data_IF_716657628748
#
_entry.id   IF_716657628748
#
_cell.length_a   1.000
_cell.length_b   1.000
_cell.length_c   1.000
_cell.angle_alpha   90.00
_cell.angle_beta   90.00
_cell.angle_gamma   90.00
#
_symmetry.space_group_name_H-M   'P 1'
#
loop_
_entity.id
_entity.type
_entity.pdbx_description
1 polymer ?
#
# COMPACT_ATOMS: atom_id res chain seq x y z
N UNK A 1 -6.50 35.15 42.86
CA UNK A 1 -6.68 34.01 43.89
C UNK A 1 -5.69 33.06 42.56
N UNK A 2 -4.62 32.39 42.80
CA UNK A 2 -3.75 31.85 41.72
C UNK A 2 -4.37 30.37 41.68
N UNK A 3 -3.54 29.96 40.57
CA UNK A 3 -3.36 28.62 40.16
C UNK A 3 -3.62 27.29 41.19
N UNK A 4 -3.93 26.41 41.19
CA UNK A 4 -3.71 24.94 42.05
C UNK A 4 -4.56 24.04 40.91
N UNK A 5 -3.01 22.93 40.20
CA UNK A 5 -3.63 21.66 39.93
C UNK A 5 -2.41 21.20 38.77
N UNK A 6 -1.58 22.53 38.57
CA UNK A 6 -0.20 21.42 37.51
C UNK A 6 0.60 21.09 38.45
N UNK A 7 0.72 20.88 39.82
CA UNK A 7 1.76 20.00 40.81
C UNK A 7 1.82 18.37 40.47
N UNK A 8 0.61 17.59 40.63
CA UNK A 8 0.42 16.37 40.45
C UNK A 8 0.90 15.64 39.63
N UNK A 9 1.02 16.11 38.11
CA UNK A 9 1.54 15.28 37.18
C UNK A 9 3.05 14.89 37.62
N UNK A 10 4.15 16.00 38.14
CA UNK A 10 5.44 15.67 38.14
C UNK A 10 6.14 14.62 39.17
N UNK A 11 4.76 14.72 40.23
CA UNK A 11 5.49 13.40 40.94
C UNK A 11 4.88 12.31 40.64
N UNK A 12 4.27 11.54 39.56
CA UNK A 12 4.07 10.50 38.95
C UNK A 12 5.47 9.41 38.18
N UNK A 13 6.18 10.81 37.76
CA UNK A 13 7.42 10.27 36.75
C UNK A 13 8.78 9.82 37.70
N UNK A 14 8.56 10.39 38.52
CA UNK A 14 10.02 10.08 39.60
C UNK A 14 9.56 8.93 40.34
N UNK A 15 8.95 7.56 40.32
CA UNK A 15 8.87 6.70 40.98
C UNK A 15 9.14 5.10 40.45
N UNK A 16 9.34 4.84 39.16
CA UNK A 16 9.83 3.65 38.50
C UNK A 16 11.37 3.60 38.42
N UNK A 17 11.82 3.24 39.72
CA UNK A 17 13.08 2.53 39.79
C UNK A 17 13.20 1.36 38.60
N UNK A 18 13.99 2.10 37.36
CA UNK A 18 14.13 1.05 36.72
C UNK A 18 15.66 -0.09 36.91
N UNK A 19 14.97 -1.09 37.03
CA UNK A 19 16.11 -2.25 37.60
C UNK A 19 17.43 -1.99 36.45
N UNK A 20 18.80 -1.60 36.82
CA UNK A 20 19.57 -2.23 36.47
C UNK A 20 19.85 -3.38 36.45
N UNK A 21 19.14 -4.35 35.43
CA UNK A 21 19.07 -5.54 34.93
C UNK A 21 21.22 -5.84 34.02
N UNK A 22 21.77 -5.75 34.94
CA UNK A 22 23.27 -6.04 34.39
C UNK A 22 23.22 -7.89 33.55
N UNK A 23 22.52 -7.72 32.17
CA UNK A 23 22.69 -8.91 31.56
C UNK A 23 23.63 -9.23 30.99
N UNK A 24 24.93 -8.70 30.94
CA UNK A 24 26.55 -9.12 31.34
C UNK A 24 27.12 -10.55 31.79
N UNK A 25 26.55 -10.61 33.05
CA UNK A 25 26.57 -11.84 33.71
C UNK A 25 25.40 -13.03 33.31
N UNK A 26 24.92 -12.89 32.38
CA UNK A 26 23.95 -13.76 31.95
C UNK A 26 24.09 -14.28 30.48
N UNK A 27 24.86 -13.79 29.92
CA UNK A 27 25.42 -14.04 28.40
C UNK A 27 26.70 -14.66 28.82
N UNK A 28 27.98 -14.17 29.91
CA UNK A 28 28.74 -15.12 29.92
C UNK A 28 28.46 -16.65 30.01
N UNK A 29 27.25 -16.68 31.22
CA UNK A 29 26.71 -17.84 32.01
C UNK A 29 26.61 -19.12 31.04
N UNK A 30 26.09 -18.30 29.62
CA UNK A 30 25.57 -19.11 28.82
C UNK A 30 26.72 -19.69 27.47
N UNK A 31 27.77 -18.68 27.60
CA UNK A 31 28.81 -19.20 26.98
C UNK A 31 29.59 -19.84 27.66
N UNK A 32 30.19 -20.05 29.24
CA UNK A 32 30.52 -21.06 29.74
C UNK A 32 30.23 -22.68 29.70
N UNK A 33 29.13 -22.47 29.78
CA UNK A 33 28.62 -24.05 29.80
C UNK A 33 28.73 -24.77 28.80
N UNK A 34 29.24 -24.41 27.81
CA UNK A 34 29.79 -25.04 26.14
C UNK A 34 31.10 -25.71 26.36
N UNK A 35 32.01 -25.56 26.85
CA UNK A 35 33.52 -26.20 27.35
C UNK A 35 33.16 -26.58 28.40
N UNK A 36 33.14 -28.00 28.86
CA UNK A 36 33.98 -29.15 29.27
C UNK A 36 32.79 -30.44 29.39
N UNK A 37 32.86 -31.54 28.85
CA UNK A 37 33.92 -32.41 29.64
C UNK A 37 33.91 -33.51 28.03
N UNK A 38 35.44 -34.22 28.46
CA UNK A 38 35.46 -35.73 28.24
C UNK A 38 34.91 -36.87 27.04
N UNK A 39 36.58 -36.66 26.38
CA UNK A 39 36.62 -38.02 25.78
C UNK A 39 36.63 -39.22 26.07
N UNK A 40 35.55 -40.01 25.30
CA UNK A 40 35.61 -41.40 24.97
C UNK A 40 34.84 -41.93 23.88
N UNK A 41 35.82 -42.50 22.92
CA UNK A 41 35.50 -43.39 21.85
C UNK A 41 35.15 -44.49 21.78
N UNK A 42 34.82 -45.77 21.11
CA UNK A 42 34.57 -45.65 19.49
C UNK A 42 33.34 -46.54 18.95
N UNK A 43 33.63 -46.23 17.30
CA UNK A 43 33.48 -47.09 16.65
C UNK A 43 31.30 -47.10 16.44
N UNK A 44 31.19 -46.76 14.98
CA UNK A 44 29.96 -47.06 14.62
C UNK A 44 30.06 -46.26 13.31
N UNK A 45 29.98 -47.05 12.14
CA UNK A 45 29.56 -46.07 10.38
C UNK A 45 28.50 -45.49 10.12
N UNK A 46 28.52 -44.11 10.29
CA UNK A 46 27.58 -43.47 9.63
C UNK A 46 27.60 -42.55 8.40
N UNK A 47 27.31 -42.48 7.55
CA UNK A 47 27.42 -42.23 6.03
C UNK A 47 27.24 -40.43 6.08
N UNK A 48 28.39 -39.48 4.82
CA UNK A 48 28.56 -38.70 5.12
C UNK A 48 27.15 -38.33 3.77
N UNK A 49 26.31 -37.54 4.95
CA UNK A 49 25.13 -36.70 4.35
C UNK A 49 25.34 -35.11 4.43
N UNK A 50 25.88 -34.65 3.58
CA UNK A 50 25.73 -33.54 3.44
C UNK A 50 24.65 -32.21 3.65
N UNK A 51 24.66 -31.74 4.62
CA UNK A 51 23.43 -30.69 4.91
C UNK A 51 24.21 -29.44 4.97
N UNK A 52 24.42 -28.90 3.19
CA UNK A 52 24.66 -27.43 3.20
C UNK A 52 23.24 -26.59 3.28
N UNK A 53 23.29 -26.11 5.06
CA UNK A 53 22.68 -24.68 5.04
C UNK A 53 22.85 -23.82 3.99
N UNK A 54 22.49 -23.50 3.41
CA UNK A 54 22.17 -22.14 2.18
C UNK A 54 21.60 -21.12 3.27
N UNK A 55 22.77 -19.78 3.94
CA UNK A 55 22.42 -18.99 5.10
C UNK A 55 21.49 -17.90 4.30
N UNK A 56 20.40 -17.57 4.38
CA UNK A 56 19.69 -16.49 4.66
C UNK A 56 19.91 -15.66 5.92
N UNK A 57 20.00 -14.20 5.59
CA UNK A 57 20.04 -13.09 6.60
C UNK A 57 19.61 -12.76 7.73
N UNK A 58 20.81 -12.70 8.84
CA UNK A 58 20.40 -12.20 9.93
C UNK A 58 20.05 -10.78 9.89
N UNK A 59 19.39 -10.03 9.42
CA UNK A 59 19.05 -8.50 9.30
C UNK A 59 19.11 -7.98 10.58
N UNK A 60 20.01 -7.35 11.00
CA UNK A 60 20.56 -6.69 12.38
C UNK A 60 19.22 -5.88 13.08
N UNK A 61 19.12 -6.85 14.10
CA UNK A 61 18.03 -6.43 14.92
C UNK A 61 18.39 -4.92 15.57
N UNK A 62 17.98 -3.61 15.23
CA UNK A 62 17.85 -2.49 15.59
C UNK A 62 16.49 -2.80 16.98
N UNK A 63 16.77 -2.51 17.71
CA UNK A 63 15.55 -2.04 18.66
C UNK A 63 15.10 -0.87 18.54
N UNK A 64 14.21 -0.91 17.72
CA UNK A 64 13.28 0.14 17.22
C UNK A 64 12.46 -0.10 18.17
N UNK A 65 12.20 1.31 19.37
CA UNK A 65 10.83 1.76 19.67
C UNK A 65 9.77 1.36 19.41
N UNK A 66 8.74 0.26 19.80
CA UNK A 66 7.43 0.06 19.06
C UNK A 66 6.89 1.21 18.67
N UNK A 67 7.07 1.29 17.25
CA UNK A 67 6.36 2.23 15.95
C UNK A 67 5.88 0.41 15.40
N UNK A 68 4.86 0.06 15.54
CA UNK A 68 4.20 -1.22 14.75
C UNK A 68 4.20 -0.29 12.89
N UNK A 69 5.04 0.11 12.10
CA UNK A 69 5.08 0.16 10.60
C UNK A 69 4.69 -1.35 10.16
N UNK A 70 3.81 -1.58 9.13
CA UNK A 70 3.49 -2.39 7.98
C UNK A 70 4.07 -2.14 7.00
N UNK A 71 4.89 -2.79 6.42
CA UNK A 71 5.29 -2.81 4.99
C UNK A 71 5.32 -3.98 4.32
N UNK A 72 5.36 -3.61 3.11
CA UNK A 72 5.48 -4.54 1.99
C UNK A 72 6.60 -4.07 1.46
N UNK A 73 7.51 -5.85 0.67
CA UNK A 73 8.36 -5.82 -0.50
C UNK A 73 8.68 -6.01 -1.27
N UNK A 74 9.28 -6.14 -2.42
CA UNK A 74 8.97 -6.41 -3.73
C UNK A 74 9.77 -8.20 -3.46
N UNK A 75 10.14 -8.61 -4.82
CA UNK A 75 11.16 -9.57 -4.80
C UNK A 75 12.26 -9.39 -5.02
N UNK A 76 13.21 -7.99 -5.00
CA UNK A 76 14.15 -7.08 -4.78
C UNK A 76 14.68 -6.56 -3.14
N UNK A 77 13.61 -7.04 -2.51
CA UNK A 77 14.06 -6.40 -0.72
C UNK A 77 13.30 -4.84 -0.92
N UNK A 78 12.64 -4.36 -1.97
CA UNK A 78 12.26 -2.86 -1.99
C UNK A 78 11.14 -2.41 -1.12
N UNK A 79 10.71 -1.41 -0.27
CA UNK A 79 9.32 -1.32 0.17
C UNK A 79 8.45 -1.03 -0.96
N UNK A 80 7.52 -1.35 -1.48
CA UNK A 80 6.58 -1.06 -2.45
C UNK A 80 5.46 -0.30 -1.40
N UNK A 81 4.93 -0.79 -0.69
CA UNK A 81 4.01 -0.31 0.33
C UNK A 81 4.50 -0.19 2.01
N UNK A 82 4.22 0.66 2.53
CA UNK A 82 3.82 1.50 4.09
C UNK A 82 2.83 1.97 4.56
N UNK A 83 2.59 1.46 6.03
CA UNK A 83 1.28 2.48 6.34
C UNK A 83 2.18 3.56 7.65
N UNK A 84 2.14 4.46 7.35
CA UNK A 84 2.28 5.42 8.30
C UNK A 84 1.06 6.28 9.40
N UNK A 85 1.31 6.28 10.54
CA UNK A 85 0.00 7.66 11.02
C UNK A 85 0.26 8.70 10.38
N UNK A 86 -0.79 9.55 10.44
CA UNK A 86 -1.13 11.00 10.42
C UNK A 86 -0.17 11.50 11.32
N UNK A 87 0.71 12.64 10.50
CA UNK A 87 1.88 13.26 11.54
C UNK A 87 1.53 15.02 10.75
N UNK A 88 0.44 15.54 11.14
CA UNK A 88 0.00 17.24 10.48
C UNK A 88 1.72 17.91 10.05
N UNK A 89 2.68 17.80 10.66
CA UNK A 89 3.97 18.46 10.85
C UNK A 89 4.79 17.74 9.18
N UNK A 90 4.09 16.67 8.72
CA UNK A 90 4.82 16.21 7.44
C UNK A 90 3.75 16.56 5.91
N UNK A 91 2.94 17.50 6.63
CA UNK A 91 1.69 17.69 5.25
C UNK A 91 1.58 18.95 5.81
N UNK A 92 1.95 20.00 4.08
CA UNK A 92 1.92 21.13 4.32
C UNK A 92 0.29 21.66 4.30
N UNK A 93 -0.05 22.64 5.03
CA UNK A 93 -1.04 23.13 5.39
C UNK A 93 -1.65 23.30 3.99
N UNK A 94 -2.76 22.84 3.75
CA UNK A 94 -3.55 23.29 1.95
C UNK A 94 -4.80 23.77 2.66
N UNK A 95 -4.44 25.52 2.05
CA UNK A 95 -5.34 26.36 2.36
C UNK A 95 -6.97 25.72 1.56
N UNK A 96 -8.16 26.52 2.06
CA UNK A 96 -9.20 25.94 1.66
C UNK A 96 -10.03 26.18 -0.03
N UNK A 97 -9.03 27.31 -0.48
CA UNK A 97 -9.57 27.22 -2.18
C UNK A 97 -8.51 26.04 -2.69
N UNK A 98 -7.14 25.95 -2.33
CA UNK A 98 -6.05 24.48 -2.81
C UNK A 98 -7.62 23.41 -2.81
N UNK A 99 -8.14 23.20 -2.15
CA UNK A 99 -8.84 21.68 -1.90
C UNK A 99 -10.28 22.13 -2.95
N UNK A 100 -10.73 23.27 -2.82
CA UNK A 100 -11.98 23.35 -4.02
C UNK A 100 -11.06 23.23 -5.12
N UNK A 101 -9.99 24.25 -5.40
CA UNK A 101 -9.07 23.84 -7.35
C UNK A 101 -9.04 22.17 -7.22
N UNK A 102 -8.60 21.27 -6.57
CA UNK A 102 -8.66 19.93 -6.55
C UNK A 102 -9.92 19.35 -6.65
N UNK A 103 -10.88 19.49 -5.77
CA UNK A 103 -12.09 18.54 -5.93
C UNK A 103 -12.82 19.56 -7.21
N UNK A 104 -12.62 20.49 -7.95
CA UNK A 104 -13.05 21.59 -9.15
C UNK A 104 -12.36 20.61 -10.61
N UNK A 105 -10.98 20.55 -10.01
CA UNK A 105 -10.02 19.91 -11.26
C UNK A 105 -11.09 18.56 -11.57
N UNK A 106 -11.13 17.43 -10.68
CA UNK A 106 -11.31 16.29 -10.50
C UNK A 106 -13.05 16.01 -11.06
N UNK A 107 -13.80 16.94 -10.50
CA UNK A 107 -15.23 17.18 -11.31
C UNK A 107 -14.88 17.38 -12.94
N UNK A 108 -14.14 18.20 -13.55
CA UNK A 108 -13.92 18.41 -14.77
C UNK A 108 -13.81 17.22 -15.40
N UNK A 109 -12.39 16.47 -14.79
CA UNK A 109 -12.41 15.16 -15.62
C UNK A 109 -13.23 14.16 -15.61
N UNK A 110 -14.10 14.08 -14.51
CA UNK A 110 -15.41 13.22 -15.62
C UNK A 110 -16.42 13.78 -16.46
N UNK A 111 -16.37 14.71 -16.19
CA UNK A 111 -17.15 15.88 -17.46
C UNK A 111 -16.57 15.72 -18.55
N UNK A 112 -15.60 15.77 -19.03
CA UNK A 112 -14.69 16.93 -20.21
C UNK A 112 -13.89 15.49 -20.76
N UNK A 113 -13.56 14.26 -19.74
CA UNK A 113 -13.02 13.01 -20.09
C UNK A 113 -13.59 12.03 -20.64
N UNK A 114 -13.41 11.20 -21.33
CA UNK A 114 -14.48 10.30 -22.34
C UNK A 114 -13.51 9.14 -21.57
N UNK A 115 -14.14 7.90 -20.98
CA UNK A 115 -14.03 6.75 -20.32
C UNK A 115 -12.15 6.50 -20.92
N UNK A 116 -11.14 6.42 -19.97
CA UNK A 116 -9.88 5.87 -19.88
C UNK A 116 -8.83 6.74 -20.49
N UNK A 117 -9.02 7.89 -20.43
CA UNK A 117 -8.83 9.38 -20.97
C UNK A 117 -7.88 9.80 -19.60
N UNK A 118 -6.76 10.25 -20.14
CA UNK A 118 -5.92 11.22 -18.96
C UNK A 118 -5.72 12.95 -19.47
N UNK A 119 -5.95 13.72 -18.50
CA UNK A 119 -5.50 15.13 -18.75
C UNK A 119 -4.54 15.74 -17.49
N UNK A 120 -3.41 16.79 -18.04
CA UNK A 120 -3.25 17.61 -16.98
C UNK A 120 -4.59 18.93 -17.00
N UNK A 121 -4.61 19.54 -16.17
CA UNK A 121 -5.61 20.57 -16.01
C UNK A 121 -4.94 21.55 -15.27
N UNK A 122 -4.78 22.66 -15.25
CA UNK A 122 -4.15 23.77 -14.83
C UNK A 122 -5.22 24.89 -14.71
N UNK A 123 -5.38 24.53 -13.01
CA UNK A 123 -6.41 25.31 -11.78
C UNK A 123 -6.05 27.00 -12.08
N UNK A 124 -6.29 28.02 -12.36
CA UNK A 124 -6.07 29.35 -11.68
C UNK A 124 -6.74 29.49 -10.60
N UNK A 125 -5.96 30.48 -9.55
CA UNK A 125 -6.30 30.99 -8.55
C UNK A 125 -6.04 32.60 -8.71
N UNK A 126 -6.49 33.24 -7.38
CA UNK A 126 -6.13 34.45 -7.87
C UNK A 126 -5.08 35.11 -8.03
N UNK A 127 -4.65 36.22 -9.04
CA UNK A 127 -3.36 36.71 -9.57
C UNK A 127 -2.46 36.06 -10.31
N UNK A 128 -1.43 35.37 -9.73
CA UNK A 128 -0.58 34.33 -10.09
C UNK A 128 -0.69 33.23 -9.79
N UNK A 129 -1.34 32.46 -9.32
CA UNK A 129 -1.66 31.78 -8.59
C UNK A 129 -1.91 30.51 -9.66
N UNK A 130 -2.02 28.80 -8.96
CA UNK A 130 -2.88 28.23 -9.57
C UNK A 130 -1.95 26.80 -10.12
N UNK A 131 -2.40 25.74 -9.97
CA UNK A 131 -1.92 24.42 -9.38
C UNK A 131 -2.16 22.80 -11.24
N UNK A 132 -1.29 22.50 -10.83
CA UNK A 132 -1.35 21.69 -12.05
C UNK A 132 -2.20 20.00 -11.46
N UNK A 133 -2.80 19.56 -12.23
CA UNK A 133 -3.17 18.36 -11.32
C UNK A 133 -3.67 17.48 -12.48
N UNK A 134 -3.09 16.16 -12.38
CA UNK A 134 -3.36 15.25 -13.34
C UNK A 134 -4.56 14.44 -13.42
N UNK A 135 -5.83 14.42 -13.82
CA UNK A 135 -6.90 13.77 -13.54
C UNK A 135 -6.85 12.55 -14.81
N UNK A 136 -7.65 11.38 -14.25
CA UNK A 136 -8.37 10.32 -15.03
C UNK A 136 -9.64 10.77 -15.27
N UNK A 137 -10.32 10.27 -16.28
CA UNK A 137 -11.81 10.27 -16.95
C UNK A 137 -12.61 8.81 -15.73
N UNK A 138 -13.69 8.61 -16.06
CA UNK A 138 -14.00 7.45 -15.84
C UNK A 138 -13.59 6.38 -16.04
N UNK A 139 -13.51 4.97 -15.30
CA UNK A 139 -12.52 3.72 -15.53
C UNK A 139 -13.45 2.75 -16.69
N UNK A 140 -12.93 2.88 -17.71
CA UNK A 140 -13.50 1.56 -18.65
C UNK A 140 -14.10 0.50 -18.37
N UNK A 141 -15.51 0.27 -18.09
CA UNK A 141 -16.09 -0.98 -17.59
C UNK A 141 -16.40 -1.72 -18.46
N UNK A 142 -16.91 -3.30 -18.06
CA UNK A 142 -16.71 -3.95 -18.51
C UNK A 142 -17.37 -5.32 -17.53
N UNK A 143 -18.30 -5.85 -18.28
CA UNK A 143 -19.22 -7.03 -17.53
C UNK A 143 -19.09 -8.50 -17.99
N UNK A 144 -17.96 -8.80 -18.39
CA UNK A 144 -17.32 -9.93 -18.41
C UNK A 144 -15.58 -9.78 -18.33
N UNK A 145 -15.19 -11.30 -17.77
CA UNK A 145 -13.85 -11.01 -17.63
C UNK A 145 -12.98 -10.79 -19.04
N UNK A 146 -13.34 -11.46 -20.07
CA UNK A 146 -12.92 -11.64 -21.00
C UNK A 146 -12.22 -10.29 -22.01
N UNK A 147 -13.86 -9.21 -21.68
CA UNK A 147 -13.25 -8.17 -22.41
C UNK A 147 -12.54 -7.30 -21.90
N UNK A 148 -12.26 -7.89 -20.51
CA UNK A 148 -11.83 -7.00 -19.05
C UNK A 148 -9.88 -7.14 -19.87
N UNK A 149 -9.83 -8.76 -19.87
CA UNK A 149 -8.63 -9.18 -20.29
C UNK A 149 -8.02 -8.50 -21.24
N UNK A 150 -9.20 -8.59 -22.69
CA UNK A 150 -8.14 -8.33 -24.20
C UNK A 150 -7.94 -6.46 -23.42
N UNK A 151 -8.47 -5.56 -22.88
CA UNK A 151 -8.45 -4.16 -22.38
C UNK A 151 -6.69 -4.27 -21.68
N UNK A 152 -7.36 -4.73 -20.84
CA UNK A 152 -5.76 -5.21 -19.81
C UNK A 152 -4.42 -5.64 -20.80
N UNK A 153 -4.80 -6.47 -21.70
CA UNK A 153 -3.59 -7.40 -22.50
C UNK A 153 -2.28 -7.44 -21.45
N UNK A 154 -2.12 -7.56 -20.17
CA UNK A 154 -1.03 -8.61 -19.71
C UNK A 154 -1.69 -9.89 -19.08
N UNK A 155 -0.98 -11.09 -19.29
CA UNK A 155 -1.34 -11.75 -18.75
C UNK A 155 -0.91 -12.31 -17.48
N UNK A 156 0.03 -11.46 -16.71
CA UNK A 156 0.73 -11.61 -15.75
C UNK A 156 -1.02 -10.94 -14.58
N UNK A 157 -1.97 -10.32 -14.97
CA UNK A 157 -2.90 -10.19 -14.38
C UNK A 157 -3.81 -11.30 -14.25
N UNK A 158 -4.16 -12.08 -13.07
CA UNK A 158 -5.41 -12.81 -12.87
C UNK A 158 -6.42 -12.37 -12.51
N UNK A 159 -7.84 -12.18 -13.28
CA UNK A 159 -9.46 -11.28 -12.99
C UNK A 159 -9.92 -12.84 -13.55
N UNK A 160 -10.01 -14.03 -12.08
CA UNK A 160 -11.04 -15.42 -12.32
C UNK A 160 -12.42 -14.85 -12.84
N UNK A 161 -13.09 -15.81 -13.05
CA UNK A 161 -14.61 -15.43 -13.67
C UNK A 161 -15.12 -15.78 -12.34
N UNK A 162 -14.73 -16.44 -11.72
CA UNK A 162 -15.15 -17.01 -10.07
C UNK A 162 -14.34 -17.13 -8.98
N UNK A 163 -14.71 -16.69 -8.02
CA UNK A 163 -13.66 -16.75 -6.74
C UNK A 163 -14.14 -17.87 -5.83
N UNK A 164 -13.64 -18.60 -5.37
CA UNK A 164 -14.34 -19.92 -4.35
C UNK A 164 -15.33 -21.12 -5.27
N UNK A 165 -15.62 -20.53 -6.43
CA UNK A 165 -16.35 -21.58 -7.06
C UNK A 165 -17.78 -20.92 -7.07
N UNK A 166 -17.54 -19.90 -5.58
CA UNK A 166 -19.42 -19.34 -5.40
C UNK A 166 -19.16 -17.68 -5.31
N UNK A 167 -18.54 -16.76 -5.92
CA UNK A 167 -18.52 -15.71 -5.82
C UNK A 167 -18.53 -15.54 -7.42
N UNK A 168 -19.44 -14.58 -8.09
CA UNK A 168 -19.11 -14.54 -9.70
C UNK A 168 -18.41 -13.27 -10.41
N UNK A 169 -18.27 -12.89 -11.05
CA UNK A 169 -17.79 -11.99 -11.85
C UNK A 169 -18.89 -11.24 -12.02
N UNK A 170 -18.98 -10.01 -11.65
CA UNK A 170 -20.25 -8.97 -11.50
C UNK A 170 -19.95 -7.67 -13.01
N UNK A 171 -18.91 -7.29 -12.25
CA UNK A 171 -18.05 -6.00 -13.04
C UNK A 171 -16.65 -5.84 -12.81
N UNK A 172 -16.43 -5.25 -13.45
CA UNK A 172 -14.60 -4.51 -13.91
C UNK A 172 -14.77 -2.99 -14.23
N UNK A 173 -13.76 -2.29 -13.79
CA UNK A 173 -13.67 -1.31 -14.32
C UNK A 173 -12.04 -0.72 -14.76
N UNK A 174 -11.29 -0.53 -15.59
CA UNK A 174 -9.70 0.10 -15.80
C UNK A 174 -9.69 1.36 -15.78
N UNK A 175 -9.28 2.03 -14.96
CA UNK A 175 -8.28 3.27 -15.02
C UNK A 175 -7.05 3.47 -15.15
N UNK A 176 -6.67 4.20 -16.55
CA UNK A 176 -5.48 4.55 -16.43
C UNK A 176 -5.07 5.72 -16.03
N UNK A 177 -3.22 5.88 -15.59
CA UNK A 177 -2.90 6.73 -15.08
C UNK A 177 -1.67 7.27 -15.87
N UNK A 178 -1.46 8.43 -15.69
CA UNK A 178 -0.04 8.93 -16.52
C UNK A 178 0.91 8.31 -15.78
N UNK A 179 2.30 8.34 -16.75
CA UNK A 179 3.35 7.71 -15.87
C UNK A 179 4.02 8.97 -15.53
N UNK A 180 4.72 8.27 -14.23
CA UNK A 180 5.32 8.99 -13.26
C UNK A 180 6.21 10.55 -14.65
N UNK A 181 5.60 11.70 -14.52
CA UNK A 181 6.00 12.69 -14.94
C UNK A 181 7.37 13.58 -14.64
N UNK A 182 8.29 13.59 -15.16
CA UNK A 182 9.59 14.61 -14.00
C UNK A 182 8.86 16.09 -14.19
N UNK A 183 9.63 16.66 -13.04
CA UNK A 183 9.61 18.33 -12.67
C UNK A 183 9.70 19.02 -14.16
N UNK A 184 10.64 18.71 -15.28
CA UNK A 184 10.28 19.67 -16.45
C UNK A 184 9.16 19.18 -17.31
N UNK A 185 8.86 18.05 -16.99
CA UNK A 185 7.43 18.00 -17.81
C UNK A 185 6.26 18.29 -17.29
N UNK A 186 5.95 18.67 -16.05
CA UNK A 186 5.41 19.38 -15.66
C UNK A 186 5.31 20.83 -15.56
N UNK A 187 6.42 20.90 -15.47
CA UNK A 187 6.99 23.14 -15.50
C UNK A 187 6.47 22.95 -17.06
N UNK A 188 6.90 22.30 -18.21
CA UNK A 188 5.83 22.79 -19.29
C UNK A 188 4.38 22.64 -19.93
N UNK A 189 3.45 21.64 -18.84
CA UNK A 189 2.67 21.71 -18.94
C UNK A 189 1.90 22.75 -17.76
N UNK A 190 2.58 23.41 -17.14
CA UNK A 190 2.33 24.69 -16.62
C UNK A 190 2.57 25.72 -17.16
N UNK A 191 3.62 26.21 -18.06
CA UNK A 191 3.64 27.35 -18.86
C UNK A 191 3.14 27.43 -20.20
N UNK A 192 2.46 26.13 -20.60
CA UNK A 192 1.18 26.00 -21.91
C UNK A 192 0.04 26.88 -21.17
N UNK A 193 -0.35 25.45 -20.33
CA UNK A 193 -1.60 25.68 -19.80
C UNK A 193 -2.57 27.00 -18.90
N UNK A 194 -0.87 27.54 -17.87
CA UNK A 194 -1.16 28.22 -16.83
C UNK A 194 -1.99 30.04 -17.74
N UNK A 195 -1.20 30.49 -18.98
CA UNK A 195 -1.67 31.35 -19.30
C UNK A 195 -3.14 31.75 -20.35
N UNK A 196 -3.35 30.49 -20.33
CA UNK A 196 -4.74 30.39 -20.94
C UNK A 196 -6.11 30.01 -19.98
N UNK A 197 -5.55 29.22 -19.02
CA UNK A 197 -6.13 29.11 -17.66
C UNK A 197 -6.19 30.67 -16.96
N UNK A 198 -5.53 31.50 -17.02
CA UNK A 198 -5.61 32.84 -16.56
C UNK A 198 -6.37 33.84 -17.32
N UNK A 199 -6.73 33.41 -18.62
CA UNK A 199 -7.25 34.55 -19.97
C UNK A 199 -8.72 33.67 -20.13
N UNK A 200 -8.93 32.19 -19.28
CA UNK A 200 -10.28 32.08 -19.68
C UNK A 200 -11.12 32.24 -18.82
N UNK A 201 -12.30 33.10 -18.47
CA UNK A 201 -13.56 33.04 -17.93
C UNK A 201 -14.14 32.04 -17.15
N UNK A 202 -14.15 30.52 -17.13
CA UNK A 202 -13.55 29.23 -16.85
C UNK A 202 -12.53 29.26 -15.39
N UNK A 203 -11.48 30.11 -15.73
CA UNK A 203 -10.46 29.74 -14.52
C UNK A 203 -9.66 28.36 -14.64
N UNK A 204 -9.67 27.39 -15.82
CA UNK A 204 -9.00 26.61 -16.36
C UNK A 204 -8.38 26.16 -17.69
N UNK A 205 -7.52 25.57 -17.73
CA UNK A 205 -7.16 25.09 -19.49
C UNK A 205 -6.66 23.62 -19.44
N UNK A 206 -7.03 22.72 -20.19
CA UNK A 206 -6.44 21.40 -20.19
C UNK A 206 -6.03 20.71 -21.08
N UNK A 207 -5.13 19.66 -21.08
CA UNK A 207 -4.37 19.05 -22.55
C UNK A 207 -4.52 17.22 -22.17
N UNK A 208 -5.29 17.33 -23.45
CA UNK A 208 -5.20 15.42 -23.12
C UNK A 208 -3.73 14.82 -23.06
N UNK A 209 -3.23 13.80 -21.91
CA UNK A 209 -1.96 13.31 -21.82
C UNK A 209 -2.22 11.75 -23.15
N UNK A 210 -1.16 11.45 -23.45
CA UNK A 210 -0.53 10.17 -23.81
C UNK A 210 -0.50 9.38 -22.95
N UNK A 211 -0.81 7.95 -23.11
CA UNK A 211 -0.56 7.55 -22.18
C UNK A 211 0.05 5.94 -22.10
N UNK A 212 0.92 5.17 -22.20
CA UNK A 212 1.68 4.27 -22.13
C UNK A 212 1.05 2.88 -21.88
N UNK A 213 -0.12 2.86 -20.95
CA UNK A 213 -0.89 1.53 -20.66
C UNK A 213 -0.67 0.97 -19.57
N UNK A 214 0.70 1.18 -18.82
CA UNK A 214 1.55 0.26 -18.07
C UNK A 214 1.20 0.93 -16.79
N UNK A 215 0.61 1.97 -16.06
CA UNK A 215 0.03 2.44 -14.59
C UNK A 215 -1.19 2.81 -15.25
N UNK A 216 -1.37 1.72 -14.03
CA UNK A 216 -2.93 1.59 -14.47
C UNK A 216 -4.02 0.82 -12.94
N UNK A 217 -5.44 1.75 -12.51
CA UNK A 217 -5.81 1.16 -11.49
C UNK A 217 -7.06 0.12 -12.17
N UNK A 218 -7.25 -1.63 -11.67
CA UNK A 218 -8.02 -1.96 -11.70
C UNK A 218 -8.87 -2.43 -10.69
N UNK A 219 -10.67 -1.91 -10.98
CA UNK A 219 -11.49 -2.82 -9.76
C UNK A 219 -12.11 -3.91 -10.64
N UNK A 220 -12.23 -4.44 -9.45
CA UNK A 220 -13.63 -6.03 -10.06
C UNK A 220 -14.35 -5.90 -8.75
N UNK A 221 -15.61 -6.39 -9.27
CA UNK A 221 -16.76 -6.85 -8.22
C UNK A 221 -17.19 -8.46 -8.20
N UNK A 222 -17.07 -9.25 -7.25
CA UNK A 222 -17.48 -10.39 -7.61
C UNK A 222 -18.80 -10.86 -6.86
N UNK A 223 -19.80 -11.03 -6.92
CA UNK A 223 -21.01 -11.31 -5.52
C UNK A 223 -21.54 -12.59 -5.61
N UNK A 224 -22.12 -13.06 -4.30
CA UNK A 224 -22.37 -14.26 -3.40
C UNK A 224 -23.31 -13.94 -2.69
N UNK A 225 -23.56 -14.95 -1.93
CA UNK A 225 -24.83 -15.14 -1.38
C UNK A 225 -24.56 -14.39 -0.04
N UNK A 226 -23.39 -13.90 0.82
CA UNK A 226 -23.18 -13.42 1.82
C UNK A 226 -22.45 -11.93 1.32
N UNK A 227 -22.66 -11.45 0.55
CA UNK A 227 -22.60 -10.00 0.09
C UNK A 227 -21.14 -9.86 -1.10
N UNK A 228 -20.45 -8.62 -1.19
CA UNK A 228 -19.60 -8.54 -2.58
C UNK A 228 -18.21 -9.01 -2.00
N UNK A 229 -17.49 -8.99 -3.00
CA UNK A 229 -15.82 -9.57 -2.81
C UNK A 229 -15.38 -8.09 -3.91
N UNK A 230 -14.65 -7.39 -3.24
CA UNK A 230 -13.98 -6.35 -4.40
C UNK A 230 -12.56 -6.27 -4.08
N UNK A 231 -12.25 -6.38 -5.60
CA UNK A 231 -10.59 -6.85 -5.89
C UNK A 231 -10.11 -4.84 -6.75
N UNK A 232 -9.23 -4.69 -6.28
CA UNK A 232 -8.25 -3.35 -6.31
C UNK A 232 -7.09 -3.79 -6.85
N UNK A 233 -6.16 -4.29 -8.25
CA UNK A 233 -4.91 -3.89 -8.65
C UNK A 233 -4.74 -2.83 -9.06
N UNK A 234 -3.56 -2.77 -9.00
CA UNK A 234 -2.85 -1.63 -9.34
C UNK A 234 -1.09 -1.82 -9.68
N UNK A 235 -1.25 -1.63 -10.88
CA UNK A 235 0.23 -1.40 -11.85
C UNK A 235 0.67 -0.51 -11.70
N UNK A 236 2.13 -0.82 -10.97
CA UNK A 236 3.35 0.68 -11.45
C UNK A 236 4.67 0.81 -10.58
N UNK A 237 5.76 1.34 -10.94
CA UNK A 237 6.46 0.88 -10.02
C UNK A 237 6.92 2.04 -8.72
N UNK A 238 5.79 2.47 -8.38
CA UNK A 238 5.53 3.74 -7.11
C UNK A 238 5.43 2.68 -6.01
N UNK A 239 6.15 3.64 -5.07
CA UNK A 239 5.44 3.37 -3.54
C UNK A 239 4.23 3.27 -3.10
N UNK A 240 3.89 3.01 -2.71
CA UNK A 240 2.65 3.17 -2.01
C UNK A 240 2.38 3.79 -0.51
N UNK A 241 2.23 4.70 -0.04
CA UNK A 241 2.24 5.01 1.62
C UNK A 241 1.03 5.35 1.86
N UNK A 242 0.17 4.29 2.66
CA UNK A 242 -1.30 4.90 3.51
C UNK A 242 -1.28 5.53 4.58
N UNK A 243 -1.46 6.02 4.87
CA UNK A 243 -1.52 7.59 6.19
C UNK A 243 -2.65 7.35 7.02
N UNK A 244 -2.58 6.77 8.17
CA UNK A 244 -3.85 6.17 9.03
C UNK A 244 -4.34 7.79 9.70
N UNK A 245 -5.58 7.94 10.13
CA UNK A 245 -6.00 8.87 11.04
C UNK A 245 -4.80 8.77 12.65
N UNK A 246 -4.53 9.96 13.27
CA UNK A 246 -3.88 9.48 14.17
C UNK A 246 -4.72 8.99 15.80
N UNK A 247 -6.08 9.27 15.59
CA UNK A 247 -7.04 8.05 16.21
C UNK A 247 -7.25 6.79 15.98
N UNK A 248 -6.90 6.52 14.85
CA UNK A 248 -7.11 4.96 14.82
C UNK A 248 -6.27 3.60 14.94
N UNK A 249 -6.14 4.09 16.52
CA UNK A 249 -5.52 3.21 17.05
C UNK A 249 -5.57 1.51 17.01
N UNK A 250 -7.06 0.76 17.13
CA UNK A 250 -7.99 -0.06 16.61
C UNK A 250 -7.42 -0.59 15.16
N UNK A 251 -7.30 0.26 13.83
CA UNK A 251 -6.66 -0.39 12.77
C UNK A 251 -5.13 -0.90 12.82
N UNK A 252 -4.41 -0.56 13.54
CA UNK A 252 -3.15 -1.07 13.88
C UNK A 252 -3.18 -2.28 14.46
N UNK A 253 -3.95 -2.20 15.29
CA UNK A 253 -4.15 -3.78 16.71
C UNK A 253 -4.99 -5.02 16.30
N UNK A 254 -5.69 -4.77 15.16
CA UNK A 254 -6.64 -5.76 14.12
C UNK A 254 -5.69 -5.90 12.95
N UNK A 255 -4.49 -6.01 12.36
CA UNK A 255 -4.00 -5.97 11.79
C UNK A 255 -3.12 -7.29 11.78
N UNK A 256 -2.74 -8.37 10.95
CA UNK A 256 -2.27 -9.25 10.98
C UNK A 256 -0.98 -9.27 9.70
N UNK A 257 0.57 -9.95 10.22
CA UNK A 257 1.40 -9.87 9.08
C UNK A 257 1.13 -11.40 8.67
N UNK A 258 1.04 -11.73 7.36
CA UNK A 258 1.14 -13.54 7.00
C UNK A 258 1.65 -13.52 6.31
N UNK A 259 2.77 -14.48 5.91
CA UNK A 259 3.51 -15.50 4.61
C UNK A 259 2.88 -16.13 4.16
N UNK A 260 2.14 -15.99 2.63
CA UNK A 260 1.42 -17.19 2.14
C UNK A 260 2.48 -17.09 0.57
N UNK A 261 2.47 -18.27 0.22
CA UNK A 261 3.32 -18.56 -1.14
C UNK A 261 4.25 -17.63 -1.13
N UNK A 262 5.43 -17.46 0.01
CA UNK A 262 6.33 -16.53 0.53
C UNK A 262 6.00 -14.96 -0.58
N UNK A 263 4.65 -14.98 -0.30
CA UNK A 263 4.47 -13.33 -0.47
C UNK A 263 3.96 -12.56 1.35
N UNK A 264 4.25 -11.26 1.06
CA UNK A 264 4.18 -10.77 2.40
C UNK A 264 2.51 -10.44 2.17
N UNK A 265 1.56 -10.73 3.33
CA UNK A 265 0.14 -10.16 3.43
C UNK A 265 0.07 -9.46 4.62
N UNK A 266 -0.49 -8.38 4.63
CA UNK A 266 -1.35 -7.56 5.70
C UNK A 266 -2.82 -8.04 5.75
N UNK A 267 -3.16 -8.78 6.76
CA UNK A 267 -4.76 -9.11 6.82
C UNK A 267 -4.95 -8.00 7.55
N UNK A 268 -6.51 -7.40 7.75
CA UNK A 268 -7.33 -7.05 8.64
C UNK A 268 -8.70 -7.27 8.73
N UNK A 269 -9.05 -7.69 9.87
CA UNK A 269 -10.45 -7.32 10.40
C UNK A 269 -11.17 -6.25 11.02
N UNK A 270 -12.14 -5.27 10.09
CA UNK A 270 -12.80 -4.49 10.75
C UNK A 270 -14.11 -4.94 11.68
N UNK A 271 -15.14 -4.21 11.89
CA UNK A 271 -16.37 -4.75 11.87
C UNK A 271 -17.33 -4.96 10.73
N UNK A 272 -17.06 -4.01 9.99
CA UNK A 272 -17.77 -4.17 8.72
C UNK A 272 -17.14 -5.08 7.82
N UNK A 273 -15.89 -5.45 7.50
CA UNK A 273 -15.61 -6.49 6.61
C UNK A 273 -13.98 -6.71 6.90
N UNK A 274 -13.49 -7.69 6.32
CA UNK A 274 -11.97 -7.97 6.16
C UNK A 274 -11.35 -7.25 4.95
N UNK A 275 -10.18 -6.99 5.01
CA UNK A 275 -8.86 -6.47 4.85
C UNK A 275 -8.42 -7.19 3.83
N UNK A 276 -7.65 -7.27 3.00
CA UNK A 276 -5.84 -8.00 2.39
C UNK A 276 -5.38 -7.17 1.44
N UNK A 277 -4.14 -6.82 1.93
CA UNK A 277 -3.41 -6.51 1.17
C UNK A 277 -1.56 -6.94 0.82
N UNK A 278 -1.25 -6.88 -0.10
CA UNK A 278 -0.25 -7.72 -1.10
C UNK A 278 0.03 -7.40 -1.89
N UNK A 279 1.48 -7.53 -2.64
CA UNK A 279 2.13 -6.77 -3.79
C UNK A 279 2.73 -8.18 -4.56
N UNK A 280 2.63 -7.96 -5.98
CA UNK A 280 3.34 -8.87 -6.80
C UNK A 280 4.41 -8.23 -7.53
N UNK A 281 5.04 -9.12 -7.85
CA UNK A 281 6.26 -8.48 -8.54
C UNK A 281 6.47 -8.88 -10.06
N UNK A 282 6.12 -7.92 -11.02
CA UNK A 282 6.62 -8.21 -12.34
C UNK A 282 7.67 -8.85 -13.31
N UNK A 283 8.02 -9.88 -13.43
CA UNK A 283 9.68 -10.43 -13.79
C UNK A 283 9.92 -9.49 -14.93
N UNK A 284 11.46 -9.38 -14.64
CA UNK A 284 12.09 -8.17 -15.53
C UNK A 284 11.35 -6.72 -15.96
N UNK A 285 11.13 -6.35 -14.96
CA UNK A 285 10.26 -4.92 -14.86
C UNK A 285 10.72 -4.63 -13.19
N UNK A 286 10.54 -3.24 -13.17
CA UNK A 286 10.68 -2.57 -11.67
C UNK A 286 9.03 -2.24 -11.29
N UNK A 287 7.98 -2.64 -11.96
CA UNK A 287 6.66 -2.42 -11.78
C UNK A 287 6.49 -3.87 -10.98
N UNK A 288 5.39 -3.55 -10.54
CA UNK A 288 4.41 -4.72 -9.42
C UNK A 288 3.14 -4.23 -9.73
N UNK A 289 2.67 -5.57 -9.18
CA UNK A 289 0.77 -4.89 -9.24
C UNK A 289 0.46 -5.16 -7.47
N UNK A 290 0.26 -3.95 -7.01
CA UNK A 290 -0.43 -4.14 -5.52
C UNK A 290 -2.03 -4.65 -5.80
N UNK A 291 -2.37 -5.53 -4.92
CA UNK A 291 -3.65 -6.17 -4.41
C UNK A 291 -4.32 -5.20 -3.39
N UNK A 292 -5.41 -4.90 -3.11
CA UNK A 292 -6.06 -5.26 -2.10
C UNK A 292 -7.46 -5.64 -2.45
N UNK A 293 -8.23 -6.53 -1.51
CA UNK A 293 -9.23 -6.97 -1.69
C UNK A 293 -9.86 -6.78 -0.43
N UNK A 294 -11.22 -6.28 -0.64
CA UNK A 294 -12.18 -6.36 0.52
C UNK A 294 -13.47 -7.62 0.51
N UNK A 295 -13.34 -8.20 1.62
CA UNK A 295 -14.45 -9.39 1.42
C UNK A 295 -15.26 -8.64 2.34
N UNK A 296 -16.69 -9.58 2.60
CA UNK A 296 -17.68 -9.63 3.62
C UNK A 296 -17.36 -9.60 5.22
N UNK A 297 -18.09 -9.13 6.41
CA UNK A 297 -17.40 -9.68 7.47
C UNK A 297 -18.08 -11.94 7.63
N UNK A 298 -18.82 -11.52 7.48
CA UNK A 298 -19.42 -12.86 7.38
C UNK A 298 -18.36 -14.07 7.04
N UNK A 299 -17.69 -13.65 5.69
CA UNK A 299 -16.83 -14.85 5.68
C UNK A 299 -15.67 -14.93 6.63
N UNK A 300 -14.99 -16.26 6.60
CA UNK A 300 -13.98 -16.72 7.57
C UNK A 300 -12.69 -16.24 7.03
N UNK A 301 -11.53 -16.15 8.00
CA UNK A 301 -10.36 -15.33 7.86
C UNK A 301 -9.95 -16.41 7.12
N UNK A 302 -9.50 -17.98 6.47
CA UNK A 302 -9.29 -18.83 5.73
C UNK A 302 -9.80 -18.59 4.36
N UNK A 303 -11.25 -18.31 4.12
CA UNK A 303 -11.58 -17.77 2.90
C UNK A 303 -11.13 -16.59 2.52
N UNK A 304 -11.03 -15.70 2.73
CA UNK A 304 -10.60 -14.66 2.55
C UNK A 304 -8.75 -15.01 2.10
N UNK A 305 -7.73 -15.68 2.69
CA UNK A 305 -6.69 -16.02 2.58
C UNK A 305 -6.65 -16.67 0.86
N UNK A 306 -7.70 -17.97 0.70
CA UNK A 306 -8.38 -18.62 -0.24
C UNK A 306 -8.23 -17.81 -1.24
N UNK A 307 -9.04 -16.50 -1.18
CA UNK A 307 -9.02 -15.58 -2.26
C UNK A 307 -7.84 -14.88 -2.98
N UNK A 308 -6.64 -15.01 -2.06
CA UNK A 308 -5.70 -14.23 -1.91
C UNK A 308 -4.34 -15.05 -3.42
N UNK A 309 -4.73 -16.66 -2.57
CA UNK A 309 -3.95 -17.62 -3.05
C UNK A 309 -4.13 -17.59 -4.85
N UNK A 310 -5.37 -17.25 -5.24
CA UNK A 310 -5.48 -17.26 -6.49
C UNK A 310 -5.39 -15.96 -7.46
N UNK A 311 -4.31 -14.91 -6.64
CA UNK A 311 -4.12 -14.41 -7.28
C UNK A 311 -2.45 -13.93 -7.47
N UNK A 312 -1.77 -15.21 -6.88
CA UNK A 312 -0.71 -15.33 -5.84
C UNK A 312 -0.13 -16.66 -6.92
N UNK A 313 -0.70 -17.01 -8.21
CA UNK A 313 -0.91 -18.27 -8.67
C UNK A 313 -0.01 -17.97 -10.33
#
# INVERSE_FOLDING_TARGET
MKHEDEQDLKKIFHSIEIPEIDVTASVINKLEGYNMNKRTRPSGKFKVGTIVVLGTLLLTTSAIAAYQQFTITNSKGEVVYEEERFDKSRYADRTKEMQFRSLKAHGLAYELLQPGEVAAFYMAGEGDEGELYIRSGLGISFKNTNDLYKAINDSHVPVPETLLGKYHFINGAISYSADNMSDQQKFALIQELGPEARQSEEQYAFKLLDISGNTWTLHTVYSGEIGDIRVTQMRGSEKITFVWPSDESSAYSNTEEIVLNNHKVLYRAFDAEHSVRFSVSIPDSEDHIQHFISAPKKMSKEEVLSIVETYLQ
#
